data_IF_620836417206
#
_entry.id   IF_620836417206
#
_cell.length_a   1.000
_cell.length_b   1.000
_cell.length_c   1.000
_cell.angle_alpha   90.00
_cell.angle_beta   90.00
_cell.angle_gamma   90.00
#
_symmetry.space_group_name_H-M   'P 1'
#
loop_
_entity.id
_entity.type
_entity.pdbx_description
1 polymer ?
#
# COMPACT_ATOMS: atom_id res chain seq x y z
N UNK A 1 -13.00 -7.19 15.89
CA UNK A 1 -12.88 -5.60 15.74
C UNK A 1 -12.85 -5.63 14.36
N UNK A 2 -14.05 -4.87 13.41
CA UNK A 2 -13.94 -4.82 12.33
C UNK A 2 -12.96 -3.28 12.04
N UNK A 3 -12.21 -3.31 11.43
CA UNK A 3 -11.04 -2.15 10.60
C UNK A 3 -12.34 -1.08 9.69
N UNK A 4 -12.64 0.20 11.10
CA UNK A 4 -13.25 1.60 9.99
C UNK A 4 -11.87 2.72 9.18
N UNK A 5 -11.81 2.75 7.87
CA UNK A 5 -11.37 3.51 7.67
C UNK A 5 -11.67 4.62 6.98
N UNK A 6 -11.20 6.11 7.20
CA UNK A 6 -11.77 6.92 6.89
C UNK A 6 -10.77 7.53 5.09
N UNK A 7 -11.91 8.05 4.35
CA UNK A 7 -11.19 8.60 3.57
C UNK A 7 -11.41 10.26 3.01
N UNK A 8 -10.42 10.11 2.11
CA UNK A 8 -10.27 12.03 1.84
C UNK A 8 -9.71 11.93 0.09
N UNK A 9 -10.78 12.70 -0.52
CA UNK A 9 -10.30 13.31 -1.82
C UNK A 9 -8.75 14.13 -1.61
N UNK A 10 -8.05 13.81 -2.56
CA UNK A 10 -6.77 14.42 -2.76
C UNK A 10 -7.04 15.73 -3.93
N UNK A 11 -7.25 16.71 -3.11
CA UNK A 11 -7.35 17.91 -4.62
C UNK A 11 -6.19 18.91 -4.44
N UNK A 12 -4.97 18.76 -3.59
CA UNK A 12 -4.08 19.66 -4.07
C UNK A 12 -3.10 19.52 -2.71
N UNK A 13 -2.24 20.74 -2.60
CA UNK A 13 -1.34 20.89 -1.49
C UNK A 13 -0.08 19.60 -1.29
N UNK A 14 0.31 19.39 0.25
CA UNK A 14 1.44 18.44 0.31
C UNK A 14 1.08 17.18 0.18
N UNK A 15 -0.34 17.03 0.33
CA UNK A 15 -0.86 15.09 -0.05
C UNK A 15 -0.83 14.55 -1.15
N UNK A 16 -0.96 15.99 -2.43
CA UNK A 16 -0.95 15.45 -3.95
C UNK A 16 0.29 15.38 -4.05
N UNK A 17 1.50 15.86 -3.61
CA UNK A 17 2.81 15.52 -3.91
C UNK A 17 3.34 14.25 -3.12
N UNK A 18 2.84 13.93 -1.99
CA UNK A 18 2.89 12.73 -1.27
C UNK A 18 2.71 11.30 -2.18
N UNK A 19 1.20 11.68 -2.76
CA UNK A 19 0.65 10.84 -3.61
C UNK A 19 1.38 10.71 -4.98
N UNK A 20 1.25 11.90 -5.40
CA UNK A 20 2.67 11.61 -7.15
C UNK A 20 3.28 10.90 -6.67
N UNK A 21 4.35 11.33 -5.84
CA UNK A 21 5.72 10.91 -5.50
C UNK A 21 5.58 9.35 -5.48
N UNK A 22 4.42 8.73 -4.79
CA UNK A 22 4.03 7.48 -4.38
C UNK A 22 4.01 6.24 -5.75
N UNK A 23 3.32 7.05 -6.60
CA UNK A 23 2.68 6.71 -7.71
C UNK A 23 3.76 6.68 -8.41
N UNK A 24 4.94 7.29 -8.65
CA UNK A 24 5.94 7.61 -9.23
C UNK A 24 7.26 6.28 -8.97
N UNK A 25 6.90 6.17 -7.76
CA UNK A 25 8.07 5.14 -7.26
C UNK A 25 7.49 3.84 -7.48
N UNK A 26 6.27 3.48 -7.31
CA UNK A 26 5.77 2.32 -7.71
C UNK A 26 5.71 1.89 -9.06
N UNK A 27 5.50 2.83 -9.97
CA UNK A 27 5.43 3.35 -11.74
C UNK A 27 6.78 2.67 -12.11
N UNK A 28 7.48 3.34 -11.55
CA UNK A 28 8.95 2.80 -11.92
C UNK A 28 9.92 1.32 -11.43
N UNK A 29 9.36 1.00 -10.55
CA UNK A 29 9.55 -0.74 -9.88
C UNK A 29 8.45 -1.17 -10.54
N UNK A 30 7.50 -1.68 -11.15
CA UNK A 30 6.86 -2.16 -12.01
C UNK A 30 7.22 -1.71 -13.37
N UNK A 31 7.69 -1.10 -14.05
CA UNK A 31 8.63 -0.78 -15.39
C UNK A 31 9.64 -2.14 -15.50
N UNK A 32 10.75 -1.94 -14.17
CA UNK A 32 11.99 -2.70 -14.06
C UNK A 32 11.45 -4.07 -13.55
N UNK A 33 10.52 -4.30 -13.24
CA UNK A 33 9.84 -5.58 -13.15
C UNK A 33 9.35 -6.55 -14.19
N UNK A 34 8.72 -5.87 -15.20
CA UNK A 34 8.44 -5.88 -16.34
C UNK A 34 9.47 -6.08 -16.94
N UNK A 35 10.42 -5.43 -17.31
CA UNK A 35 11.53 -5.27 -18.18
C UNK A 35 12.40 -6.67 -17.28
N UNK A 36 12.30 -7.29 -16.30
CA UNK A 36 13.13 -8.22 -16.06
C UNK A 36 12.55 -9.54 -16.18
N UNK A 37 11.06 -9.68 -15.97
CA UNK A 37 10.07 -10.45 -16.42
C UNK A 37 9.87 -10.81 -17.59
N UNK A 38 9.96 -9.85 -19.27
CA UNK A 38 10.40 -10.26 -19.97
C UNK A 38 12.18 -11.05 -20.50
N UNK A 39 12.90 -10.37 -20.03
CA UNK A 39 14.13 -10.54 -20.13
C UNK A 39 13.92 -11.97 -19.55
N UNK A 40 13.87 -12.75 -18.79
CA UNK A 40 13.61 -14.18 -18.42
C UNK A 40 12.32 -14.97 -19.23
N UNK A 41 11.70 -14.18 -20.24
CA UNK A 41 10.87 -14.91 -20.78
C UNK A 41 9.77 -15.28 -20.18
N UNK A 42 9.36 -14.97 -18.96
CA UNK A 42 8.75 -15.02 -18.46
C UNK A 42 7.02 -15.06 -18.86
N UNK A 43 6.23 -15.67 -18.82
CA UNK A 43 4.77 -15.15 -18.38
C UNK A 43 4.04 -14.28 -17.57
N UNK A 44 4.11 -14.48 -16.73
CA UNK A 44 3.71 -13.21 -15.50
C UNK A 44 5.19 -13.85 -14.13
N UNK A 45 4.84 -12.65 -13.72
CA UNK A 45 6.01 -12.05 -12.84
C UNK A 45 4.86 -12.69 -11.16
N UNK A 46 5.95 -12.86 -9.62
CA UNK A 46 5.22 -12.19 -8.74
C UNK A 46 6.31 -11.41 -7.88
N UNK A 47 5.22 -10.32 -6.96
CA UNK A 47 6.05 -9.57 -6.54
C UNK A 47 6.18 -9.98 -5.13
N UNK A 48 7.62 -9.19 -4.31
CA UNK A 48 7.47 -9.09 -2.78
C UNK A 48 6.55 -8.22 -2.17
N UNK A 49 5.37 -8.65 -1.45
CA UNK A 49 4.48 -7.88 -0.37
C UNK A 49 5.25 -6.60 0.16
N UNK A 50 6.44 -6.69 0.71
CA UNK A 50 6.61 -5.56 1.36
C UNK A 50 7.15 -4.67 0.43
N UNK A 51 8.02 -5.06 -0.55
CA UNK A 51 9.07 -3.50 -1.78
C UNK A 51 8.40 -3.64 -3.06
N UNK A 52 7.86 -4.50 -3.10
CA UNK A 52 6.74 -4.59 -4.76
C UNK A 52 8.20 -5.11 -5.95
N UNK A 53 9.17 -5.33 -5.40
CA UNK A 53 10.17 -5.96 -6.55
C UNK A 53 9.65 -7.55 -6.68
N UNK A 54 10.10 -7.46 -7.96
CA UNK A 54 10.00 -9.29 -8.41
C UNK A 54 10.86 -10.27 -7.44
N UNK A 55 10.16 -11.23 -7.13
CA UNK A 55 10.36 -12.05 -6.35
C UNK A 55 10.34 -13.91 -7.14
N UNK A 56 9.44 -13.95 -7.90
CA UNK A 56 9.68 -15.32 -8.56
C UNK A 56 8.88 -14.97 -9.99
N UNK A 57 8.50 -15.98 -10.91
CA UNK A 57 8.16 -15.55 -12.02
C UNK A 57 7.57 -17.09 -12.27
N UNK A 58 6.77 -17.25 -13.61
CA UNK A 58 5.90 -18.00 -14.01
C UNK A 58 6.18 -18.11 -15.53
N UNK A 59 7.05 -19.43 -15.76
CA UNK A 59 7.74 -19.92 -17.40
C UNK A 59 6.37 -20.39 -18.08
N UNK A 60 6.39 -20.16 -19.10
CA UNK A 60 5.46 -21.33 -19.79
C UNK A 60 6.14 -22.25 -20.17
N UNK A 61 6.86 -22.44 -20.32
CA UNK A 61 7.37 -24.04 -20.38
C UNK A 61 8.03 -24.77 -18.70
N UNK A 62 9.56 -25.02 -19.37
CA UNK A 62 10.87 -25.77 -18.47
C UNK A 62 11.56 -24.25 -18.17
N UNK A 63 11.49 -23.94 -16.48
CA UNK A 63 12.01 -22.74 -16.00
C UNK A 63 13.45 -23.06 -16.46
N UNK A 64 14.07 -21.51 -16.41
CA UNK A 64 14.99 -21.32 -16.10
C UNK A 64 16.05 -22.58 -15.56
N UNK A 65 17.07 -22.60 -15.67
CA UNK A 65 18.50 -23.40 -14.91
C UNK A 65 18.01 -22.50 -13.40
N UNK A 66 18.74 -21.30 -13.50
CA UNK A 66 18.79 -20.65 -12.12
C UNK A 66 17.94 -20.22 -11.26
N UNK A 67 16.28 -21.14 -11.62
CA UNK A 67 15.25 -20.97 -10.98
C UNK A 67 14.60 -22.30 -10.30
N UNK A 68 14.39 -22.25 -9.37
CA UNK A 68 13.71 -23.64 -8.30
C UNK A 68 12.65 -24.29 -8.98
N UNK A 69 11.86 -25.29 -9.36
CA UNK A 69 11.04 -26.10 -9.76
C UNK A 69 9.41 -25.34 -9.41
N UNK A 70 8.49 -24.80 -9.87
CA UNK A 70 7.26 -24.03 -9.99
C UNK A 70 7.11 -24.42 -8.50
N UNK A 71 6.19 -24.04 -7.34
CA UNK A 71 5.28 -23.99 -6.51
C UNK A 71 4.05 -24.33 -6.93
N UNK A 72 2.95 -24.86 -6.09
CA UNK A 72 1.77 -25.23 -5.79
C UNK A 72 0.79 -23.55 -7.03
N UNK A 73 1.27 -22.46 -6.85
CA UNK A 73 0.89 -21.46 -7.70
C UNK A 73 1.72 -20.89 -8.97
N UNK A 74 2.13 -22.50 -9.63
CA UNK A 74 3.28 -21.72 -10.55
C UNK A 74 4.11 -20.91 -10.65
N UNK A 75 4.40 -20.48 -9.44
CA UNK A 75 6.12 -19.64 -9.29
C UNK A 75 6.94 -20.23 -8.59
N UNK A 76 8.48 -20.17 -9.95
CA UNK A 76 9.08 -20.30 -9.87
C UNK A 76 10.24 -19.07 -9.34
N UNK A 77 11.03 -19.53 -7.85
CA UNK A 77 11.81 -18.02 -7.48
C UNK A 77 13.20 -18.65 -7.86
N UNK A 78 14.36 -17.46 -7.78
CA UNK A 78 15.87 -18.37 -8.07
C UNK A 78 16.24 -18.68 -7.01
N UNK A 79 16.83 -19.73 -7.28
CA UNK A 79 17.92 -20.35 -6.55
C UNK A 79 18.90 -19.55 -5.80
N UNK A 80 19.08 -20.04 -4.27
CA UNK A 80 20.12 -18.94 -3.61
C UNK A 80 21.74 -19.41 -4.14
N UNK A 81 22.43 -18.03 -4.33
CA UNK A 81 23.42 -17.97 -4.65
C UNK A 81 23.69 -17.80 -6.60
N UNK A 82 23.03 -17.44 -7.07
CA UNK A 82 22.82 -17.46 -8.46
C UNK A 82 23.33 -16.27 -9.06
N UNK A 83 23.10 -15.77 -10.20
CA UNK A 83 23.21 -14.20 -10.90
C UNK A 83 21.73 -13.52 -10.42
N UNK A 84 20.99 -14.55 -10.84
CA UNK A 84 19.58 -14.19 -10.09
C UNK A 84 19.06 -13.50 -9.45
N UNK A 85 19.34 -14.86 -8.51
CA UNK A 85 18.84 -14.39 -7.17
C UNK A 85 20.05 -12.97 -6.38
N UNK A 86 21.09 -13.02 -6.65
CA UNK A 86 21.80 -11.54 -6.34
C UNK A 86 21.74 -10.27 -7.14
N UNK A 87 21.20 -10.50 -8.77
CA UNK A 87 20.46 -9.55 -9.32
C UNK A 87 18.96 -8.93 -8.36
N UNK A 88 17.82 -9.48 -8.37
CA UNK A 88 17.00 -9.83 -8.08
C UNK A 88 17.02 -9.49 -5.90
N UNK A 89 17.60 -9.54 -5.42
CA UNK A 89 17.90 -9.22 -4.01
C UNK A 89 18.82 -7.64 -4.03
N UNK A 90 19.39 -7.20 -4.72
CA UNK A 90 20.09 -6.20 -5.13
C UNK A 90 18.76 -5.27 -5.34
N UNK A 91 17.83 -5.56 -6.27
CA UNK A 91 16.70 -4.60 -6.94
C UNK A 91 16.49 -3.75 -5.48
N UNK A 92 15.98 -2.15 -5.66
CA UNK A 92 15.54 -1.12 -4.85
C UNK A 92 13.87 -0.90 -5.14
N UNK A 93 13.29 -1.56 -3.85
CA UNK A 93 11.58 -2.04 -4.28
C UNK A 93 11.11 -0.14 -3.97
N UNK A 94 10.02 -0.03 -3.34
CA UNK A 94 8.97 0.79 -2.65
C UNK A 94 8.45 0.69 -1.48
N UNK A 95 8.04 1.72 -0.77
CA UNK A 95 7.03 1.23 0.64
C UNK A 95 5.63 0.87 -0.14
N UNK A 96 5.29 -0.94 -0.41
CA UNK A 96 4.15 -1.07 -0.57
C UNK A 96 3.15 -0.73 0.84
N UNK A 97 3.77 -0.94 1.95
CA UNK A 97 3.14 -1.42 3.16
C UNK A 97 2.99 0.32 3.36
N UNK A 98 3.20 1.80 3.12
CA UNK A 98 2.45 2.93 3.29
C UNK A 98 3.28 3.37 4.65
N UNK A 99 4.13 2.54 5.31
CA UNK A 99 4.70 3.16 6.66
C UNK A 99 5.48 4.66 6.60
N UNK A 100 6.31 4.50 5.75
CA UNK A 100 6.33 6.11 4.90
C UNK A 100 5.68 7.22 4.54
N UNK A 101 4.56 6.58 3.90
CA UNK A 101 3.39 7.64 3.93
C UNK A 101 2.63 7.73 4.78
N UNK A 102 2.36 6.96 5.88
CA UNK A 102 2.09 7.11 7.57
C UNK A 102 2.88 8.10 8.28
N UNK A 103 4.27 8.14 8.25
CA UNK A 103 5.37 8.74 8.63
C UNK A 103 4.88 10.34 8.23
N UNK A 104 4.99 10.33 6.55
CA UNK A 104 4.74 11.91 5.46
C UNK A 104 3.59 12.39 6.09
N UNK A 105 2.67 11.74 6.33
CA UNK A 105 1.00 12.12 6.62
C UNK A 105 0.66 12.39 8.19
N UNK A 106 1.94 11.89 9.37
CA UNK A 106 1.60 11.75 10.51
C UNK A 106 0.91 11.42 11.09
N UNK A 107 0.28 10.30 10.65
CA UNK A 107 -0.95 9.01 10.75
C UNK A 107 0.11 8.20 11.85
N UNK A 108 -0.57 7.81 13.17
CA UNK A 108 0.12 6.96 14.22
C UNK A 108 -0.52 5.46 13.52
N UNK A 109 0.42 4.74 13.39
CA UNK A 109 0.49 2.70 12.40
C UNK A 109 0.25 2.09 13.91
N UNK A 110 0.78 2.64 14.94
CA UNK A 110 0.45 1.54 16.22
C UNK A 110 0.04 2.36 17.81
N UNK A 111 -0.74 1.59 18.32
CA UNK A 111 -1.50 2.07 19.29
C UNK A 111 -0.94 1.94 21.00
N UNK A 112 0.04 2.45 21.58
CA UNK A 112 0.19 1.97 22.81
C UNK A 112 -0.94 2.38 23.90
N UNK A 113 -1.01 1.23 24.83
CA UNK A 113 -1.99 1.11 25.75
C UNK A 113 -1.62 0.64 27.48
N UNK A 114 -2.57 0.79 28.06
CA UNK A 114 -2.10 0.62 29.67
C UNK A 114 -3.70 -0.23 30.30
N UNK A 115 -3.35 -0.78 31.34
CA UNK A 115 -4.34 -0.67 32.19
C UNK A 115 -4.14 -1.38 33.63
N UNK A 116 -4.57 -0.56 34.25
CA UNK A 116 -3.93 -0.38 36.08
C UNK A 116 -2.81 -0.21 36.22
N UNK A 117 -1.58 -0.69 36.89
CA UNK A 117 -0.26 -0.72 36.85
C UNK A 117 0.37 -1.86 36.24
N UNK A 118 -0.27 -2.55 36.19
CA UNK A 118 0.56 -4.42 35.87
C UNK A 118 0.44 -4.49 34.47
N UNK A 119 -0.40 -3.83 33.57
CA UNK A 119 -0.58 -3.93 32.02
C UNK A 119 -0.23 -3.05 30.81
N UNK A 120 0.56 -3.15 30.04
CA UNK A 120 1.18 -2.45 29.46
C UNK A 120 1.46 -3.08 27.86
N UNK A 121 1.08 -2.82 27.04
CA UNK A 121 1.09 -3.05 25.42
C UNK A 121 1.14 -2.44 24.41
N UNK A 122 1.77 -2.76 23.26
CA UNK A 122 1.37 -1.82 21.67
C UNK A 122 0.43 -3.07 20.86
N UNK A 123 -0.06 -1.88 20.19
CA UNK A 123 -0.97 -3.29 18.93
C UNK A 123 -0.56 -2.09 17.68
N UNK A 124 -0.62 -2.96 16.61
CA UNK A 124 -0.54 -1.76 15.53
C UNK A 124 -2.06 -2.06 14.81
N UNK A 125 -2.10 -0.57 14.51
CA UNK A 125 -3.83 0.49 14.42
C UNK A 125 -4.43 -0.55 13.19
N UNK A 126 -3.51 -0.85 12.13
CA UNK A 126 -4.42 -1.44 10.72
C UNK A 126 -4.22 -2.76 10.82
N UNK A 127 -3.93 -3.31 11.76
CA UNK A 127 -3.53 -5.30 11.49
C UNK A 127 -2.82 -5.27 10.90
N UNK A 128 -1.67 -6.32 11.26
CA UNK A 128 -0.69 -7.26 10.19
C UNK A 128 0.32 -6.41 9.75
N UNK A 129 0.98 -6.51 8.34
CA UNK A 129 1.89 -6.24 7.74
C UNK A 129 1.83 -4.99 7.06
N UNK A 130 0.53 -4.16 6.99
CA UNK A 130 0.26 -2.46 6.68
C UNK A 130 0.39 -1.35 7.56
N UNK A 131 0.64 -0.56 7.18
CA UNK A 131 0.30 1.14 8.26
C UNK A 131 -1.06 0.76 8.23
N UNK A 132 -2.02 0.54 6.79
CA UNK A 132 -3.37 1.11 6.80
C UNK A 132 -3.64 1.99 6.17
N UNK A 133 -2.54 3.19 5.63
CA UNK A 133 -2.30 4.39 4.80
C UNK A 133 -2.41 3.92 3.38
N UNK A 134 -2.76 4.53 2.37
CA UNK A 134 -2.42 4.58 1.16
C UNK A 134 -3.48 5.28 0.12
N UNK A 135 -2.92 5.43 -1.12
CA UNK A 135 -3.83 5.98 -1.63
C UNK A 135 -4.53 4.48 -2.94
N UNK A 136 -5.76 5.55 -3.50
CA UNK A 136 -6.44 4.96 -4.09
C UNK A 136 -6.55 5.32 -5.68
N UNK A 137 -6.91 4.53 -6.76
CA UNK A 137 -6.74 5.38 -7.66
C UNK A 137 -5.05 5.43 -8.53
N UNK A 138 -4.16 4.62 -8.51
CA UNK A 138 -2.92 5.33 -8.54
C UNK A 138 -2.49 4.82 -10.09
N UNK A 139 -2.98 6.05 -10.90
CA UNK A 139 -2.84 6.71 -12.10
C UNK A 139 -1.80 7.53 -11.91
N UNK A 140 -1.30 8.07 -12.79
CA UNK A 140 -0.09 9.22 -13.40
C UNK A 140 -1.01 10.37 -13.07
N UNK A 141 -2.44 10.74 -13.70
CA UNK A 141 -2.95 11.77 -13.84
C UNK A 141 -4.02 12.16 -12.93
N UNK A 142 -4.35 11.12 -12.11
CA UNK A 142 -5.54 10.92 -10.94
C UNK A 142 -7.35 10.77 -11.52
N UNK A 143 -7.99 10.40 -10.95
CA UNK A 143 -8.25 11.37 -9.59
C UNK A 143 -7.54 10.50 -8.05
N UNK A 144 -7.17 11.36 -7.21
CA UNK A 144 -6.63 10.62 -5.80
C UNK A 144 -7.37 10.45 -4.49
N UNK A 145 -7.79 9.76 -3.82
CA UNK A 145 -8.09 9.24 -2.70
C UNK A 145 -7.04 8.96 -1.76
N UNK A 146 -7.33 9.27 -0.80
CA UNK A 146 -6.08 9.14 0.83
C UNK A 146 -6.89 8.06 1.59
N UNK A 147 -6.55 7.15 1.89
CA UNK A 147 -7.50 5.99 3.16
C UNK A 147 -6.36 5.94 4.25
N UNK A 148 -6.97 6.22 5.11
CA UNK A 148 -6.04 6.27 6.96
C UNK A 148 -7.06 5.41 7.68
N UNK A 149 -6.46 4.27 8.55
CA UNK A 149 -7.30 4.14 9.61
C UNK A 149 -7.90 5.18 10.77
N UNK A 150 -9.49 4.70 11.02
CA UNK A 150 -9.80 5.58 12.14
C UNK A 150 -9.26 5.74 13.25
N UNK A 151 -8.23 6.40 13.85
CA UNK A 151 -7.61 5.66 14.83
C UNK A 151 -8.78 6.54 16.26
N UNK A 152 -9.38 7.55 15.90
CA UNK A 152 -10.39 7.80 16.96
C UNK A 152 -11.51 6.09 17.27
N UNK A 153 -12.21 6.12 16.46
CA UNK A 153 -12.45 4.56 16.60
C UNK A 153 -11.93 3.38 17.21
N UNK A 154 -10.34 3.36 16.92
CA UNK A 154 -9.74 2.47 17.39
C UNK A 154 -9.12 2.60 19.11
N UNK A 155 -9.14 4.28 19.22
CA UNK A 155 -8.93 4.68 20.62
C UNK A 155 -10.51 4.63 21.98
N UNK A 156 -10.96 4.38 21.11
CA UNK A 156 -12.50 4.52 21.90
C UNK A 156 -13.01 2.88 22.28
N UNK A 157 -12.27 2.08 21.21
CA UNK A 157 -12.35 0.55 21.55
C UNK A 157 -11.67 -0.05 22.62
N UNK A 158 -10.57 0.69 22.75
CA UNK A 158 -9.30 0.12 23.45
C UNK A 158 -9.99 0.70 25.02
N UNK A 159 -10.60 2.07 25.19
CA UNK A 159 -11.35 2.54 26.31
C UNK A 159 -12.78 1.70 26.80
N UNK A 160 -13.29 1.29 25.71
CA UNK A 160 -14.94 0.85 26.36
C UNK A 160 -13.80 -0.44 26.65
N UNK A 161 -13.12 -0.88 26.54
CA UNK A 161 -12.21 -2.30 27.16
C UNK A 161 -11.71 -2.17 28.68
N UNK A 162 -11.38 -0.53 29.25
CA UNK A 162 -11.33 -0.13 30.21
C UNK A 162 -9.70 0.38 29.70
N UNK A 163 -8.92 0.01 29.00
CA UNK A 163 -7.69 0.82 28.55
C UNK A 163 -7.72 1.96 28.64
N UNK A 164 -6.36 2.68 29.16
CA UNK A 164 -6.32 4.17 28.76
C UNK A 164 -4.84 4.30 27.99
N UNK A 165 -5.21 4.63 26.72
CA UNK A 165 -5.00 5.03 25.38
C UNK A 165 -3.76 6.33 25.61
N UNK A 166 -2.18 6.33 25.05
CA UNK A 166 -1.29 7.39 24.92
C UNK A 166 -2.28 8.70 24.34
N UNK A 167 -0.90 9.72 24.50
CA UNK A 167 -1.68 11.14 23.80
C UNK A 167 -1.42 10.70 22.59
N UNK A 168 -0.55 10.32 21.97
CA UNK A 168 -0.54 10.59 20.70
C UNK A 168 -1.60 9.85 19.90
N UNK A 169 -2.13 8.95 19.87
CA UNK A 169 -3.45 8.55 19.61
C UNK A 169 -4.43 9.14 19.74
N UNK A 170 -4.68 9.63 21.09
CA UNK A 170 -5.96 10.27 21.83
C UNK A 170 -6.42 11.99 20.99
N UNK A 171 -4.57 12.22 20.76
CA UNK A 171 -4.70 14.05 20.07
C UNK A 171 -4.27 13.63 18.62
N UNK A 172 -4.59 12.65 17.83
CA UNK A 172 -4.50 12.14 16.59
C UNK A 172 -6.04 13.51 15.95
N UNK A 173 -5.87 14.10 14.77
CA UNK A 173 -6.79 14.34 13.97
C UNK A 173 -6.34 13.91 12.27
N UNK A 174 -7.08 13.28 12.31
CA UNK A 174 -7.02 13.00 10.46
C UNK A 174 -7.26 14.45 9.32
N UNK A 175 -6.77 15.55 9.75
CA UNK A 175 -6.19 16.79 8.81
C UNK A 175 -5.15 16.82 8.12
N UNK A 176 -4.92 16.90 6.63
CA UNK A 176 -4.02 16.79 5.71
C UNK A 176 -4.54 17.89 4.78
N UNK A 177 -3.07 18.37 4.21
CA UNK A 177 -3.56 19.22 3.34
C UNK A 177 -3.42 19.14 2.33
N UNK A 178 -4.81 20.08 1.66
CA UNK A 178 -5.11 19.90 0.40
C UNK A 178 -5.81 18.24 0.33
N UNK A 179 -6.29 17.76 1.28
CA UNK A 179 -7.08 16.44 1.31
C UNK A 179 -8.24 16.96 1.93
N UNK A 180 -9.62 16.33 1.51
CA UNK A 180 -10.78 16.68 2.10
C UNK A 180 -11.39 15.83 2.44
N UNK A 181 -12.11 15.24 3.43
CA UNK A 181 -12.62 14.04 3.92
C UNK A 181 -13.87 13.67 2.92
N UNK A 182 -14.11 12.41 2.66
CA UNK A 182 -15.22 12.16 2.03
C UNK A 182 -16.11 10.77 2.28
N UNK A 183 -17.47 10.06 1.95
CA UNK A 183 -17.68 9.03 2.27
C UNK A 183 -16.76 8.35 1.02
N UNK A 184 -16.89 7.03 0.89
CA UNK A 184 -16.48 5.96 0.28
C UNK A 184 -17.26 5.92 -0.86
N UNK A 185 -18.47 6.28 -0.66
CA UNK A 185 -19.66 6.27 -1.48
C UNK A 185 -19.05 7.12 -2.55
N UNK A 186 -18.97 8.49 -1.95
CA UNK A 186 -18.49 9.39 -2.76
C UNK A 186 -17.58 9.02 -3.56
N UNK A 187 -15.93 8.87 -3.29
CA UNK A 187 -14.94 7.88 -4.10
C UNK A 187 -15.36 6.86 -5.35
N UNK A 188 -16.30 6.61 -5.01
CA UNK A 188 -16.58 5.39 -5.95
C UNK A 188 -17.72 5.83 -7.06
N UNK A 189 -18.17 6.84 -6.62
CA UNK A 189 -18.84 7.59 -7.78
C UNK A 189 -17.95 8.41 -8.30
N UNK A 190 -16.73 9.28 -7.97
CA UNK A 190 -15.69 9.71 -8.59
C UNK A 190 -15.21 8.92 -9.58
N UNK A 191 -14.70 7.46 -9.48
CA UNK A 191 -14.08 6.80 -9.82
C UNK A 191 -14.68 6.20 -11.12
N UNK A 192 -16.51 6.06 -10.57
CA UNK A 192 -17.27 5.93 -11.93
C UNK A 192 -17.17 6.72 -13.16
N UNK A 193 -17.39 7.64 -12.82
CA UNK A 193 -17.61 9.17 -13.59
C UNK A 193 -15.77 9.35 -14.76
N UNK A 194 -15.10 9.42 -13.56
CA UNK A 194 -14.03 9.33 -14.44
C UNK A 194 -13.61 8.29 -15.85
N UNK A 195 -13.97 6.90 -15.18
CA UNK A 195 -14.04 5.96 -15.80
C UNK A 195 -14.67 6.25 -17.29
N UNK A 196 -15.79 6.62 -17.11
CA UNK A 196 -17.02 7.08 -17.95
C UNK A 196 -16.91 7.99 -19.04
N UNK A 197 -15.89 9.22 -18.67
CA UNK A 197 -14.98 9.75 -19.85
C UNK A 197 -14.32 9.46 -20.07
N UNK A 198 -13.20 8.76 -19.46
CA UNK A 198 -12.43 7.93 -20.19
C UNK A 198 -13.05 7.16 -21.58
N UNK A 199 -13.96 6.34 -21.26
CA UNK A 199 -14.56 5.51 -22.43
C UNK A 199 -14.90 6.62 -23.53
N UNK A 200 -16.05 7.55 -23.34
CA UNK A 200 -16.45 8.13 -24.25
C UNK A 200 -15.17 9.18 -24.92
N UNK A 201 -14.17 9.13 -24.31
CA UNK A 201 -12.96 10.09 -25.43
C UNK A 201 -12.69 8.80 -26.09
N UNK A 202 -12.82 7.06 -25.58
CA UNK A 202 -11.75 6.74 -26.69
C UNK A 202 -13.02 6.28 -27.68
N UNK A 203 -14.21 6.58 -27.42
CA UNK A 203 -15.54 5.84 -28.66
C UNK A 203 -15.09 7.53 -29.69
N UNK A 204 -15.17 8.75 -29.43
CA UNK A 204 -14.81 9.71 -30.23
C UNK A 204 -13.61 10.10 -30.84
N UNK A 205 -12.70 9.16 -30.40
CA UNK A 205 -11.29 9.21 -31.56
C UNK A 205 -11.43 7.47 -32.64
#
# INVERSE_FOLDING_TARGET
MTRRDLYFAVEGGRTLEIARKHVAERAAVEEVNRALAKELGAERYAVDFLTGVLCGVIFPGKPHADFKKPNKNGVSSPRARTAWDARLASMKGYDRRGFSLAKALGVPTDISYRKGDAVRGGSAIAGGFSSGVGFLYLSEDGPFALYVPDVAYVVADYEDRGYTVCDECKNFKPEFDGARPILKEEWELVVARHKLAEAEKKVAA
#
